data_IF_339256872577
#
_entry.id   IF_339256872577
#
_cell.length_a   1.000
_cell.length_b   1.000
_cell.length_c   1.000
_cell.angle_alpha   90.00
_cell.angle_beta   90.00
_cell.angle_gamma   90.00
#
_symmetry.space_group_name_H-M   'P 1'
#
loop_
_entity.id
_entity.type
_entity.pdbx_description
1 polymer ?
#
# COMPACT_ATOMS: atom_id res chain seq x y z
N UNK A 1 10.94 -29.98 29.11
CA UNK A 1 9.64 -29.82 28.39
C UNK A 1 9.78 -28.51 28.08
N UNK A 2 10.25 -28.09 26.75
CA UNK A 2 10.41 -26.98 26.11
C UNK A 2 9.42 -25.98 26.21
N UNK A 3 8.72 -25.26 26.50
CA UNK A 3 7.58 -24.67 26.24
C UNK A 3 7.80 -23.69 25.26
N UNK A 4 6.67 -24.29 24.25
CA UNK A 4 6.28 -23.74 22.67
C UNK A 4 5.57 -22.17 23.03
N UNK A 5 6.63 -21.15 23.32
CA UNK A 5 6.24 -20.09 23.53
C UNK A 5 5.35 -19.73 22.31
N UNK A 6 4.01 -19.50 22.28
CA UNK A 6 3.18 -19.04 21.12
C UNK A 6 3.42 -17.94 20.72
N UNK A 7 3.93 -17.56 19.50
CA UNK A 7 3.69 -16.28 19.04
C UNK A 7 2.61 -15.55 19.42
N UNK A 8 2.58 -14.13 19.90
CA UNK A 8 1.30 -13.91 19.83
C UNK A 8 0.76 -13.62 18.41
N UNK A 9 -0.41 -13.80 18.17
CA UNK A 9 -1.10 -13.95 16.61
C UNK A 9 -0.24 -12.11 15.51
N UNK A 10 0.30 -11.55 16.51
CA UNK A 10 0.48 -10.00 16.15
C UNK A 10 1.70 -10.05 16.45
N UNK A 11 3.02 -10.76 16.31
CA UNK A 11 4.24 -10.63 16.38
C UNK A 11 4.98 -10.24 14.82
N UNK A 12 4.46 -9.43 14.28
CA UNK A 12 5.17 -8.75 13.21
C UNK A 12 5.00 -7.66 12.78
N UNK A 13 5.96 -6.67 12.18
CA UNK A 13 6.16 -5.84 11.99
C UNK A 13 4.99 -5.12 11.15
N UNK A 14 3.97 -4.62 12.08
CA UNK A 14 2.92 -3.74 10.74
C UNK A 14 3.10 -2.57 10.30
N UNK A 15 4.49 -1.79 11.26
CA UNK A 15 4.43 -0.71 9.78
C UNK A 15 5.60 -1.04 8.75
N UNK A 16 6.28 -2.12 8.92
CA UNK A 16 7.41 -2.51 8.25
C UNK A 16 6.27 -3.25 6.88
N UNK A 17 5.35 -4.05 6.89
CA UNK A 17 4.28 -4.19 6.15
C UNK A 17 3.52 -3.24 5.44
N UNK A 18 3.00 -2.39 5.98
CA UNK A 18 2.24 -0.99 5.65
C UNK A 18 3.37 -0.47 4.52
N UNK A 19 4.15 -0.29 4.82
CA UNK A 19 5.08 0.02 4.01
C UNK A 19 5.43 -0.32 2.73
N UNK A 20 5.77 -1.90 2.86
CA UNK A 20 5.53 -2.91 1.41
C UNK A 20 4.88 -2.82 0.61
N UNK A 21 3.86 -2.70 1.04
CA UNK A 21 2.12 -2.66 0.76
C UNK A 21 2.16 -0.94 0.18
N UNK A 22 2.33 0.38 0.33
CA UNK A 22 2.68 1.15 0.02
C UNK A 22 3.07 1.29 -1.29
N UNK A 23 4.61 0.81 -1.32
CA UNK A 23 5.41 0.69 -2.51
C UNK A 23 4.96 -0.36 -3.41
N UNK A 24 4.31 -1.19 -3.46
CA UNK A 24 3.48 -2.02 -4.23
C UNK A 24 2.17 -1.73 -4.71
N UNK A 25 1.79 -1.13 -3.69
CA UNK A 25 0.13 -0.58 -4.29
C UNK A 25 0.93 0.87 -5.36
N UNK A 26 1.61 1.62 -5.09
CA UNK A 26 2.28 2.58 -6.28
C UNK A 26 2.85 2.12 -7.82
N UNK A 27 3.65 1.09 -7.56
CA UNK A 27 4.13 0.10 -8.07
C UNK A 27 2.95 -0.76 -9.49
N UNK A 28 1.74 -0.75 -8.79
CA UNK A 28 0.39 -1.44 -9.11
C UNK A 28 -0.28 -0.24 -10.06
N UNK A 29 -0.32 0.95 -9.59
CA UNK A 29 -1.18 2.09 -10.05
C UNK A 29 -0.40 2.43 -11.04
N UNK A 30 0.79 2.95 -11.16
CA UNK A 30 1.80 3.06 -11.99
C UNK A 30 2.01 2.22 -13.61
N UNK A 31 1.94 0.45 -13.20
CA UNK A 31 1.92 -0.47 -13.85
C UNK A 31 0.18 0.10 -14.78
N UNK A 32 -1.10 0.07 -13.62
CA UNK A 32 -2.47 0.10 -14.69
C UNK A 32 -2.53 0.98 -15.54
N UNK A 33 -1.49 2.61 -15.49
CA UNK A 33 -2.10 3.86 -16.13
C UNK A 33 -0.98 3.46 -17.56
N UNK A 34 -0.38 2.48 -17.78
CA UNK A 34 0.33 1.81 -18.75
C UNK A 34 -0.65 0.82 -19.49
N UNK A 35 -1.64 0.47 -19.22
CA UNK A 35 -2.35 -1.09 -19.16
C UNK A 35 -3.79 -0.55 -20.43
N UNK A 36 -4.50 -1.53 -21.34
CA UNK A 36 -5.29 -1.37 -22.16
C UNK A 36 -6.74 -1.40 -20.70
N UNK A 37 -7.41 -0.38 -20.71
CA UNK A 37 -8.71 -0.57 -20.10
C UNK A 37 -9.38 -1.57 -20.22
N UNK A 38 -10.19 -1.53 -19.04
CA UNK A 38 -10.95 -2.80 -19.26
C UNK A 38 -10.68 -4.20 -20.01
N UNK A 39 -9.10 -4.25 -19.69
CA UNK A 39 -8.68 -5.83 -20.26
C UNK A 39 -8.29 -6.92 -18.86
N UNK A 40 -8.47 -8.05 -19.10
CA UNK A 40 -8.67 -9.01 -18.22
C UNK A 40 -7.08 -8.39 -16.85
N UNK A 41 -6.56 -8.44 -16.96
CA UNK A 41 -5.02 -7.61 -16.36
C UNK A 41 -5.35 -6.49 -15.86
N UNK A 42 -5.97 -5.62 -16.22
CA UNK A 42 -6.47 -4.05 -16.01
C UNK A 42 -7.05 -4.33 -14.28
N UNK A 43 -8.01 -5.37 -14.44
CA UNK A 43 -9.23 -5.46 -14.14
C UNK A 43 -8.52 -6.72 -12.21
N UNK A 44 -7.50 -7.75 -12.70
CA UNK A 44 -6.05 -7.80 -11.63
C UNK A 44 -5.57 -7.11 -10.65
N UNK A 45 -5.16 -6.24 -11.78
CA UNK A 45 -4.40 -4.69 -10.79
C UNK A 45 -5.24 -4.18 -9.89
N UNK A 46 -6.25 -4.06 -10.52
CA UNK A 46 -7.86 -2.90 -9.89
C UNK A 46 -7.92 -3.24 -8.56
N UNK A 47 -8.39 -5.28 -8.59
CA UNK A 47 -8.41 -5.77 -7.50
C UNK A 47 -7.39 -5.81 -6.93
N UNK A 48 -6.00 -6.06 -6.83
CA UNK A 48 -4.63 -6.45 -6.21
C UNK A 48 -4.84 -4.83 -5.16
N UNK A 49 -5.28 -4.05 -6.33
CA UNK A 49 -4.90 -1.97 -5.39
C UNK A 49 -6.18 -2.52 -4.55
N UNK A 50 -7.56 -2.53 -4.41
CA UNK A 50 -8.49 -2.73 -3.52
C UNK A 50 -8.46 -3.66 -2.66
N UNK A 51 -7.68 -5.11 -2.49
CA UNK A 51 -6.93 -5.54 -1.74
C UNK A 51 -5.88 -5.38 -0.33
N UNK A 52 -4.89 -4.27 -0.89
CA UNK A 52 -4.21 -3.59 -0.10
C UNK A 52 -5.02 -2.83 0.07
N UNK A 53 -5.69 -1.88 -0.01
CA UNK A 53 -6.18 -0.91 0.57
C UNK A 53 -7.32 -1.31 2.06
N UNK A 54 -8.03 -2.35 1.61
CA UNK A 54 -8.90 -3.23 2.38
C UNK A 54 -7.68 -3.85 3.87
N UNK A 55 -6.46 -4.23 3.24
CA UNK A 55 -5.68 -4.41 4.38
C UNK A 55 -5.09 -3.71 5.20
N UNK A 56 -5.06 -2.72 4.42
CA UNK A 56 -4.60 -1.31 5.51
C UNK A 56 -5.18 -0.80 6.50
N UNK A 57 -6.69 -1.18 5.84
CA UNK A 57 -8.43 -0.68 6.57
C UNK A 57 -7.79 -1.42 7.40
N UNK A 58 -8.07 -2.68 7.57
CA UNK A 58 -8.30 -3.48 8.87
C UNK A 58 -6.91 -3.38 9.77
N UNK A 59 -5.66 -3.23 9.01
CA UNK A 59 -4.88 -2.95 10.05
C UNK A 59 -5.02 -1.82 10.72
N UNK A 60 -5.29 -0.81 10.34
CA UNK A 60 -5.00 0.37 10.59
C UNK A 60 -6.13 1.48 10.82
N UNK A 61 -7.53 0.95 10.90
CA UNK A 61 -8.77 1.48 10.94
C UNK A 61 -9.24 2.82 10.22
N UNK A 62 -8.00 2.82 9.29
CA UNK A 62 -8.03 4.61 8.27
C UNK A 62 -8.07 3.96 6.69
N UNK A 63 -9.50 4.07 6.12
CA UNK A 63 -9.96 4.31 4.91
C UNK A 63 -8.76 4.68 3.76
N UNK A 64 -8.04 5.81 4.17
CA UNK A 64 -7.88 6.92 3.63
C UNK A 64 -6.32 6.72 4.06
N UNK A 65 -5.95 5.28 4.32
CA UNK A 65 -4.49 5.50 5.26
C UNK A 65 -3.43 5.80 3.77
N UNK A 66 -3.22 5.11 2.30
CA UNK A 66 -2.71 5.68 1.38
C UNK A 66 -3.24 6.22 0.27
N UNK A 67 -3.99 7.19 0.67
CA UNK A 67 -4.75 8.12 0.07
C UNK A 67 -4.29 9.62 0.07
N UNK A 68 -3.55 9.68 1.35
CA UNK A 68 -2.65 11.15 2.15
C UNK A 68 -1.73 11.06 1.26
N UNK A 69 -1.48 12.24 0.20
CA UNK A 69 -0.73 12.38 -0.25
C UNK A 69 -0.30 13.43 -1.45
N UNK A 70 -1.09 13.93 -1.76
CA UNK A 70 -1.25 14.49 -2.80
C UNK A 70 -0.65 16.25 -2.63
N UNK A 71 -0.29 17.02 -2.05
CA UNK A 71 -0.02 18.33 -1.63
C UNK A 71 1.53 18.43 -0.74
N UNK A 72 2.38 17.03 -0.77
CA UNK A 72 3.54 17.50 -0.12
C UNK A 72 4.76 17.34 -1.21
N UNK A 73 4.56 17.07 -2.35
CA UNK A 73 5.66 16.64 -3.62
C UNK A 73 5.89 17.62 -3.80
N UNK A 74 4.95 18.82 -3.95
CA UNK A 74 5.03 19.84 -5.41
C UNK A 74 5.77 21.70 -4.32
N UNK A 75 6.35 20.98 -2.45
CA UNK A 75 6.85 22.82 -2.16
C UNK A 75 7.93 22.12 -1.70
N UNK A 76 9.31 22.00 -2.57
CA UNK A 76 10.74 21.47 -2.92
C UNK A 76 11.71 21.29 -3.80
N UNK A 77 11.43 22.31 -4.64
CA UNK A 77 12.43 22.83 -5.73
C UNK A 77 11.95 24.15 -6.71
N UNK A 78 12.32 25.51 -5.93
CA UNK A 78 12.31 26.50 -6.27
C UNK A 78 12.92 27.70 -5.25
N UNK A 79 14.10 27.41 -5.21
CA UNK A 79 14.40 28.61 -4.88
C UNK A 79 16.42 28.45 -4.32
N UNK A 80 16.85 27.80 -5.84
CA UNK A 80 17.96 28.17 -6.13
C UNK A 80 18.26 28.57 -7.60
N UNK A 81 19.03 29.68 -8.17
CA UNK A 81 19.34 30.12 -8.82
C UNK A 81 18.56 31.67 -9.27
#
# INVERSE_FOLDING_TARGET
MTSRRARSPLDFDSKALLACLGNARGELIAARSAMRPRSGLARCVDALIDDIDELALVMTGRREYFHSGGHARLSGKAAEG
#
